data_IF_589862973144
#
_entry.id   IF_589862973144
#
_cell.length_a   1.000
_cell.length_b   1.000
_cell.length_c   1.000
_cell.angle_alpha   90.00
_cell.angle_beta   90.00
_cell.angle_gamma   90.00
#
_symmetry.space_group_name_H-M   'P 1'
#
loop_
_entity.id
_entity.type
_entity.pdbx_description
1 polymer ?
#
# COMPACT_ATOMS: atom_id res chain seq x y z
N UNK A 1 24.90 0.11 4.12
CA UNK A 1 23.74 -0.55 3.95
C UNK A 1 23.06 -0.89 5.05
N UNK A 2 23.13 -1.23 6.18
CA UNK A 2 22.45 -2.25 7.19
C UNK A 2 21.64 -1.71 8.62
N UNK A 3 21.38 -0.59 8.27
CA UNK A 3 20.78 0.44 9.11
C UNK A 3 19.22 0.73 9.37
N UNK A 4 18.89 0.05 7.95
CA UNK A 4 17.14 0.37 7.43
C UNK A 4 15.65 -0.87 7.97
N UNK A 5 16.51 -2.03 7.91
CA UNK A 5 15.97 -2.98 8.40
C UNK A 5 15.62 -2.66 10.26
N UNK A 6 16.39 -2.02 10.95
CA UNK A 6 15.97 -2.49 12.41
C UNK A 6 14.76 -1.41 12.85
N UNK A 7 14.12 -0.29 12.00
CA UNK A 7 13.26 0.76 11.97
C UNK A 7 11.74 0.03 11.71
N UNK A 8 11.79 -0.90 10.56
CA UNK A 8 10.66 -1.81 10.40
C UNK A 8 10.05 -3.13 11.60
N UNK A 9 10.86 -3.33 12.50
CA UNK A 9 10.64 -3.90 13.84
C UNK A 9 9.92 -3.39 15.11
N UNK A 10 10.12 -2.37 15.10
CA UNK A 10 10.27 -1.58 16.46
C UNK A 10 8.55 -1.02 15.92
N UNK A 11 7.83 -0.97 15.18
CA UNK A 11 6.35 -0.57 15.09
C UNK A 11 5.82 -1.61 15.56
N UNK A 12 5.75 -2.80 15.28
CA UNK A 12 4.94 -3.69 15.67
C UNK A 12 4.91 -4.28 16.80
N UNK A 13 5.28 -3.18 18.19
CA UNK A 13 5.16 -3.41 19.42
C UNK A 13 4.49 -2.72 20.12
N UNK A 14 3.36 -2.10 19.72
CA UNK A 14 2.28 -0.76 20.33
C UNK A 14 1.10 -2.04 20.22
N UNK A 15 0.77 -2.32 21.41
CA UNK A 15 -0.78 -2.10 21.77
C UNK A 15 -1.21 -1.16 21.66
N UNK A 16 -2.06 -0.45 20.65
CA UNK A 16 -2.82 0.39 20.80
C UNK A 16 -4.40 -0.57 20.08
N UNK A 17 -5.38 -0.90 21.26
CA UNK A 17 -6.71 -0.94 21.19
C UNK A 17 -7.19 0.41 19.87
N UNK A 18 -7.04 0.71 18.86
CA UNK A 18 -7.46 1.42 17.80
C UNK A 18 -9.16 1.05 17.76
N UNK A 19 -10.44 1.92 17.36
CA UNK A 19 -11.86 1.40 17.38
C UNK A 19 -11.92 1.18 16.24
N UNK A 20 -11.15 -0.01 15.44
CA UNK A 20 -11.90 -0.38 14.42
C UNK A 20 -13.01 -0.65 14.39
N UNK A 21 -14.01 -0.39 13.21
CA UNK A 21 -15.37 -1.23 13.05
C UNK A 21 -15.34 -2.47 12.83
N UNK A 22 -16.47 -3.22 13.59
CA UNK A 22 -16.52 -4.69 14.07
C UNK A 22 -15.72 -5.52 12.46
N UNK A 23 -14.87 -6.28 12.75
CA UNK A 23 -13.91 -7.68 12.12
C UNK A 23 -13.34 -6.69 11.37
N UNK A 24 -12.77 -5.35 11.35
CA UNK A 24 -11.67 -4.87 10.38
C UNK A 24 -10.79 -4.24 11.22
N UNK A 25 -9.40 -4.49 10.73
CA UNK A 25 -7.72 -4.24 11.89
C UNK A 25 -7.17 -3.02 10.94
N UNK A 26 -6.37 -2.18 11.64
CA UNK A 26 -5.40 -1.38 10.64
C UNK A 26 -3.57 -1.94 11.45
N UNK A 27 -4.06 -2.79 12.01
CA UNK A 27 -2.75 -2.97 12.75
C UNK A 27 -2.09 -4.65 11.46
N UNK A 28 -1.18 -4.71 10.87
CA UNK A 28 -1.12 -5.71 9.90
C UNK A 28 0.67 -5.50 9.11
N UNK A 29 0.88 -6.59 9.02
CA UNK A 29 2.11 -6.61 7.94
C UNK A 29 1.75 -7.28 6.96
N UNK A 30 2.00 -7.44 5.38
CA UNK A 30 1.90 -7.96 4.61
C UNK A 30 3.20 -7.86 3.78
N UNK A 31 3.49 -9.04 3.18
CA UNK A 31 4.90 -9.48 2.46
C UNK A 31 4.02 -10.25 1.39
N UNK A 32 4.53 -10.08 -0.43
CA UNK A 32 4.14 -11.29 -1.25
C UNK A 32 4.77 -10.83 -2.19
N UNK A 33 4.07 -11.31 -3.13
CA UNK A 33 4.49 -10.76 -5.31
C UNK A 33 3.92 -9.52 -5.45
N UNK A 34 4.85 -8.70 -6.08
CA UNK A 34 4.18 -7.34 -7.25
C UNK A 34 4.48 -7.78 -8.25
N UNK A 35 3.65 -7.56 -9.26
CA UNK A 35 3.72 -7.44 -10.63
C UNK A 35 2.91 -5.95 -11.47
N UNK A 36 4.01 -5.11 -12.42
CA UNK A 36 3.41 -3.79 -12.57
C UNK A 36 3.56 -4.42 -14.10
N UNK A 37 2.29 -4.10 -14.78
CA UNK A 37 2.53 -4.18 -16.16
C UNK A 37 1.83 -2.30 -16.97
N UNK A 38 3.39 -1.76 -16.88
CA UNK A 38 3.29 -0.76 -17.67
C UNK A 38 3.45 -0.52 -19.01
N UNK A 39 2.89 1.22 -20.12
CA UNK A 39 3.33 1.24 -21.47
C UNK A 39 4.59 1.00 -21.68
N UNK A 40 5.56 1.48 -20.65
CA UNK A 40 6.61 1.09 -20.69
C UNK A 40 7.58 -0.50 -21.21
N UNK A 41 6.75 -1.38 -20.20
CA UNK A 41 7.42 -2.25 -19.97
C UNK A 41 6.86 -2.88 -18.47
N UNK A 42 6.90 -4.19 -18.58
CA UNK A 42 6.52 -4.72 -17.05
C UNK A 42 7.79 -5.13 -16.48
N UNK A 43 7.58 -5.18 -14.79
CA UNK A 43 8.55 -5.54 -13.87
C UNK A 43 7.86 -5.87 -13.00
N UNK A 44 8.65 -7.34 -11.97
CA UNK A 44 8.07 -7.93 -10.99
C UNK A 44 8.94 -8.16 -9.78
N UNK A 45 8.38 -8.51 -8.73
CA UNK A 45 9.48 -8.80 -7.74
C UNK A 45 8.27 -8.36 -6.17
N UNK A 46 8.89 -8.35 -5.15
CA UNK A 46 8.57 -8.59 -3.99
C UNK A 46 7.70 -7.00 -3.08
N UNK A 47 7.22 -6.83 -2.55
CA UNK A 47 6.54 -6.07 -2.04
C UNK A 47 6.67 -6.48 -0.26
N UNK A 48 6.47 -5.19 0.48
CA UNK A 48 5.94 -5.23 2.02
C UNK A 48 5.55 -3.87 2.31
N UNK A 49 4.25 -4.59 2.92
CA UNK A 49 3.34 -3.46 2.95
C UNK A 49 3.02 -3.44 4.80
N UNK A 50 3.07 -2.46 5.61
CA UNK A 50 2.32 -2.38 6.92
C UNK A 50 1.40 -1.46 7.57
N UNK A 51 0.89 -1.71 8.32
CA UNK A 51 0.08 -0.33 9.04
C UNK A 51 0.00 -0.86 10.42
N UNK A 52 -0.18 0.42 11.25
CA UNK A 52 -0.52 0.33 12.54
C UNK A 52 -1.18 1.42 13.22
N UNK A 53 -2.50 1.57 13.69
CA UNK A 53 -3.07 2.19 13.98
C UNK A 53 -2.41 2.93 15.40
N UNK A 54 -2.64 4.39 15.06
CA UNK A 54 -1.74 5.21 16.22
C UNK A 54 -2.67 6.12 17.00
N UNK A 55 -3.98 5.80 16.67
CA UNK A 55 -4.92 6.53 17.51
C UNK A 55 -6.38 5.86 16.82
N UNK A 56 -7.55 6.01 17.96
CA UNK A 56 -8.86 5.40 17.37
C UNK A 56 -9.09 5.11 15.87
N UNK A 57 -8.64 6.91 15.47
CA UNK A 57 -9.22 6.63 13.76
C UNK A 57 -8.15 6.93 12.86
N UNK A 58 -7.33 6.84 13.82
CA UNK A 58 -5.73 7.31 12.45
C UNK A 58 -4.40 5.87 12.85
N UNK A 59 -4.40 5.69 11.46
CA UNK A 59 -3.13 4.25 11.27
C UNK A 59 -1.67 5.24 10.49
N UNK A 60 -0.52 5.01 11.00
CA UNK A 60 0.33 4.96 10.07
C UNK A 60 0.46 3.84 9.01
N UNK A 61 1.19 4.13 7.82
CA UNK A 61 1.36 2.99 6.32
C UNK A 61 2.30 3.11 5.50
N UNK A 62 3.07 1.93 5.56
CA UNK A 62 3.91 2.25 4.92
C UNK A 62 4.12 1.25 3.47
N UNK A 63 4.36 1.06 2.37
CA UNK A 63 5.04 0.26 1.58
C UNK A 63 6.27 0.03 1.09
N UNK A 64 6.87 -0.65 0.91
CA UNK A 64 8.07 -0.92 0.12
C UNK A 64 7.53 -2.05 -1.33
N UNK A 65 8.32 -1.83 -2.19
CA UNK A 65 8.49 -2.72 -3.56
C UNK A 65 9.85 -2.68 -3.74
N UNK A 66 10.06 -3.93 -4.24
CA UNK A 66 11.51 -4.28 -5.13
C UNK A 66 11.36 -5.03 -6.34
N UNK A 67 11.27 -4.27 -7.52
CA UNK A 67 11.26 -5.13 -8.93
C UNK A 67 12.13 -4.95 -9.91
N UNK A 68 12.46 -6.21 -10.39
CA UNK A 68 12.98 -5.90 -11.84
C UNK A 68 12.77 -5.62 -12.86
N UNK A 69 13.06 -4.88 -14.26
CA UNK A 69 12.11 -4.93 -15.23
C UNK A 69 12.24 -6.36 -16.13
N UNK A 70 11.44 -6.36 -16.88
CA UNK A 70 11.32 -7.63 -18.01
C UNK A 70 11.69 -7.47 -19.22
N UNK A 71 12.64 -6.08 -19.04
CA UNK A 71 13.37 -5.56 -20.52
C UNK A 71 14.30 -5.81 -20.85
N UNK A 72 15.41 -5.77 -19.48
CA UNK A 72 16.68 -5.44 -19.44
C UNK A 72 16.91 -5.00 -17.31
N UNK A 73 18.13 -6.03 -17.01
CA UNK A 73 18.17 -5.93 -15.89
C UNK A 73 18.27 -5.00 -14.93
N UNK A 74 17.42 -4.09 -14.91
CA UNK A 74 17.46 -2.65 -14.24
C UNK A 74 16.29 -2.57 -12.69
N UNK A 75 16.82 -2.62 -11.88
CA UNK A 75 15.64 -2.96 -10.78
C UNK A 75 15.69 -1.29 -10.14
N UNK A 76 13.83 -1.33 -9.85
CA UNK A 76 13.37 -0.18 -9.38
C UNK A 76 12.99 -0.46 -8.36
N UNK A 77 13.19 0.05 -7.13
CA UNK A 77 12.89 0.41 -5.69
C UNK A 77 11.74 1.49 -5.69
N UNK A 78 10.58 1.42 -5.29
CA UNK A 78 9.50 2.10 -4.56
C UNK A 78 9.24 2.31 -3.15
N UNK A 79 8.96 3.09 -2.27
CA UNK A 79 8.63 3.38 -0.91
C UNK A 79 7.87 4.43 -0.65
N UNK A 80 6.57 4.19 -0.09
CA UNK A 80 5.67 5.30 0.66
C UNK A 80 5.21 4.89 2.18
N UNK A 81 4.73 5.82 2.69
CA UNK A 81 4.92 6.49 3.95
C UNK A 81 3.87 7.13 4.13
N UNK A 82 3.05 7.34 5.03
CA UNK A 82 1.46 8.12 5.30
C UNK A 82 1.14 7.47 6.07
N UNK A 83 -0.34 8.55 6.30
CA UNK A 83 -1.35 8.63 7.63
C UNK A 83 -2.54 8.19 6.71
N UNK A 84 -3.19 7.38 7.66
CA UNK A 84 -4.66 7.66 6.97
C UNK A 84 -5.58 7.68 8.63
N UNK A 85 -6.63 8.00 7.84
CA UNK A 85 -8.30 8.29 8.49
C UNK A 85 -9.34 7.46 8.48
N UNK A 86 -9.97 6.85 9.44
CA UNK A 86 -11.31 5.75 9.49
C UNK A 86 -11.87 6.12 10.16
N UNK A 87 -13.03 6.11 9.48
CA UNK A 87 -14.48 7.11 10.09
C UNK A 87 -15.80 5.65 9.86
N UNK A 88 -15.85 4.78 10.74
CA UNK A 88 -17.09 4.11 10.85
C UNK A 88 -19.10 4.65 10.35
N UNK A 89 -18.88 4.13 8.72
CA UNK A 89 -20.03 4.61 8.23
C UNK A 89 -21.16 3.39 8.60
N UNK A 90 -20.65 2.20 8.93
CA UNK A 90 -21.56 1.34 9.11
C UNK A 90 -20.98 -0.14 10.29
N UNK A 91 -21.68 -0.39 10.92
CA UNK A 91 -21.26 -1.44 11.87
C UNK A 91 -19.91 -2.33 11.16
N UNK A 92 -19.84 -2.57 9.71
CA UNK A 92 -18.83 -3.04 9.29
C UNK A 92 -17.88 -2.65 8.15
N UNK A 93 -18.57 -1.40 7.68
CA UNK A 93 -17.41 -0.92 6.96
C UNK A 93 -17.09 0.71 7.89
N UNK A 94 -15.85 1.26 7.18
CA UNK A 94 -15.55 2.55 7.18
C UNK A 94 -15.20 3.15 5.72
N UNK A 95 -15.24 4.39 5.89
CA UNK A 95 -15.07 5.71 5.13
C UNK A 95 -13.41 5.87 5.71
N UNK A 96 -12.16 5.90 4.78
CA UNK A 96 -10.77 5.74 4.61
C UNK A 96 -10.39 7.04 3.88
N UNK A 97 -9.83 7.54 4.20
CA UNK A 97 -8.58 8.77 3.66
C UNK A 97 -7.16 8.26 3.93
N UNK A 98 -6.27 8.94 3.07
CA UNK A 98 -4.95 8.69 3.46
C UNK A 98 -4.32 9.49 2.59
N UNK A 99 -3.23 9.79 3.10
CA UNK A 99 -1.61 10.71 2.53
C UNK A 99 -0.70 10.24 2.54
N UNK A 100 0.20 10.00 2.06
CA UNK A 100 1.43 9.64 1.81
C UNK A 100 2.63 10.47 0.65
N UNK A 101 3.51 10.53 1.17
CA UNK A 101 5.24 10.62 0.78
C UNK A 101 5.31 9.13 0.03
N UNK A 102 6.15 9.49 -1.04
CA UNK A 102 6.82 8.48 -1.74
C UNK A 102 7.62 8.68 -2.42
N UNK A 103 8.34 7.98 -2.88
CA UNK A 103 9.96 7.71 -3.68
C UNK A 103 9.62 6.51 -4.91
N UNK A 104 10.33 6.93 -6.04
CA UNK A 104 10.43 5.65 -7.17
C UNK A 104 12.04 5.74 -7.35
N UNK A 105 12.66 5.32 -7.03
CA UNK A 105 14.23 5.00 -7.45
C UNK A 105 14.66 3.85 -8.68
N UNK A 106 14.83 4.39 -9.46
CA UNK A 106 15.46 3.15 -10.63
C UNK A 106 16.63 3.00 -10.61
N UNK A 107 17.41 1.79 -10.59
CA UNK A 107 18.69 2.18 -9.75
C UNK A 107 19.58 2.81 -10.91
N UNK A 108 19.34 3.28 -11.86
CA UNK A 108 20.32 3.22 -12.82
C UNK A 108 19.58 4.53 -14.02
N UNK A 109 18.47 5.23 -12.90
CA UNK A 109 18.14 6.48 -13.66
C UNK A 109 17.96 7.91 -12.28
N UNK A 110 16.85 8.95 -12.89
CA UNK A 110 16.57 9.83 -11.77
C UNK A 110 15.60 9.10 -10.52
N UNK A 111 15.69 9.52 -9.74
CA UNK A 111 14.98 9.13 -8.44
C UNK A 111 13.91 10.45 -8.61
N UNK A 112 12.70 10.13 -8.23
CA UNK A 112 11.22 10.86 -7.59
C UNK A 112 10.56 10.73 -6.86
N UNK A 113 10.43 11.75 -6.07
CA UNK A 113 9.94 12.13 -4.83
C UNK A 113 8.70 12.78 -5.29
N UNK A 114 7.41 11.88 -4.47
CA UNK A 114 6.12 12.44 -4.91
C UNK A 114 5.24 12.12 -3.52
N UNK A 115 3.95 12.69 -3.47
CA UNK A 115 2.90 12.35 -3.08
C UNK A 115 1.60 12.18 -3.28
N UNK A 116 0.89 10.92 -2.57
CA UNK A 116 0.15 10.49 -3.02
C UNK A 116 -1.70 10.92 -2.40
N UNK A 117 -2.57 10.88 -2.48
CA UNK A 117 -4.16 10.54 -1.41
C UNK A 117 -4.86 9.98 -2.26
N UNK A 118 -5.46 9.37 -1.20
CA UNK A 118 -6.65 7.89 -1.57
C UNK A 118 -7.83 8.24 -0.93
N UNK A 119 -8.97 8.42 -1.13
CA UNK A 119 -10.12 8.25 -0.69
C UNK A 119 -11.10 6.64 -0.74
N UNK A 120 -11.43 5.94 -0.26
CA UNK A 120 -12.51 5.30 -0.07
C UNK A 120 -13.19 4.30 0.28
N UNK A 121 -13.74 3.15 0.73
CA UNK A 121 -14.11 2.74 1.60
C UNK A 121 -13.40 0.71 1.88
N UNK A 122 -13.50 0.58 2.91
CA UNK A 122 -12.70 -0.64 3.60
C UNK A 122 -13.92 -1.11 4.24
N UNK A 123 -14.76 -2.87 3.67
CA UNK A 123 -15.69 -3.06 4.58
C UNK A 123 -15.05 -4.81 4.98
N UNK A 124 -16.00 -5.02 5.90
CA UNK A 124 -15.98 -6.66 6.47
C UNK A 124 -17.36 -7.10 5.93
N UNK A 125 -17.06 -7.91 5.26
CA UNK A 125 -18.74 -8.70 4.33
C UNK A 125 -18.82 -9.81 5.44
N UNK A 126 -17.79 -10.81 5.21
CA UNK A 126 -18.12 -11.73 6.56
C UNK A 126 -16.88 -11.66 7.44
N UNK A 127 -17.08 -12.84 8.53
CA UNK A 127 -16.04 -12.21 9.66
C UNK A 127 -14.45 -12.82 8.96
N UNK A 128 -14.37 -13.51 8.18
CA UNK A 128 -13.31 -13.90 7.62
C UNK A 128 -13.05 -14.03 5.77
N UNK A 129 -13.84 -12.55 5.48
CA UNK A 129 -13.78 -12.03 4.29
C UNK A 129 -14.04 -10.25 4.40
N UNK A 130 -12.74 -9.68 3.72
CA UNK A 130 -13.10 -7.89 3.88
C UNK A 130 -12.28 -7.59 2.57
N UNK A 131 -12.57 -6.47 2.32
CA UNK A 131 -12.60 -5.63 1.11
C UNK A 131 -12.64 -4.55 0.87
N UNK A 132 -11.54 -4.11 0.15
CA UNK A 132 -11.60 -2.55 -0.11
C UNK A 132 -11.76 -1.86 -1.29
N UNK A 133 -12.55 -0.22 -1.71
CA UNK A 133 -12.27 0.49 -2.80
C UNK A 133 -11.74 1.64 -2.75
N UNK A 134 -10.75 2.01 -3.18
CA UNK A 134 -10.18 3.79 -3.09
C UNK A 134 -9.95 4.14 -4.57
N UNK A 135 -9.91 5.38 -4.49
CA UNK A 135 -9.78 6.15 -5.67
C UNK A 135 -8.56 7.06 -5.04
N UNK A 136 -7.84 7.21 -5.60
CA UNK A 136 -6.49 8.13 -5.54
C UNK A 136 -6.18 8.79 -6.24
N UNK A 137 -5.24 9.92 -6.10
CA UNK A 137 -4.16 11.12 -7.24
C UNK A 137 -2.95 10.88 -6.44
N UNK A 138 -1.46 10.84 -7.43
CA UNK A 138 -0.23 10.43 -6.87
C UNK A 138 -0.04 11.61 -8.15
N UNK A 139 1.28 12.46 -7.23
CA UNK A 139 1.84 13.04 -8.48
C UNK A 139 3.65 13.17 -7.55
N UNK A 140 4.62 13.50 -8.57
CA UNK A 140 5.77 13.26 -8.58
C UNK A 140 6.76 14.33 -8.99
N UNK A 141 7.38 14.99 -8.04
CA UNK A 141 8.37 16.12 -8.19
C UNK A 141 9.04 16.23 -9.60
N UNK A 142 8.85 17.47 -10.68
CA UNK A 142 10.08 17.44 -11.10
C UNK A 142 11.25 17.78 -10.92
N UNK A 143 12.37 16.84 -11.58
CA UNK A 143 13.78 17.06 -11.92
C UNK A 143 14.42 16.73 -12.93
N UNK A 144 15.47 17.45 -12.96
CA UNK A 144 16.31 17.51 -14.35
C UNK A 144 15.54 18.10 -15.97
N UNK A 145 14.52 18.79 -15.91
CA UNK A 145 13.86 19.00 -16.52
C UNK A 145 12.78 17.90 -17.43
N UNK A 146 12.56 16.63 -16.32
CA UNK A 146 11.38 15.86 -16.80
C UNK A 146 10.26 16.20 -15.38
N UNK A 147 9.21 15.86 -15.99
CA UNK A 147 7.60 16.68 -15.27
C UNK A 147 7.02 15.20 -15.26
N UNK A 148 6.74 14.21 -14.49
CA UNK A 148 5.63 13.16 -14.85
C UNK A 148 4.50 13.82 -14.38
N UNK A 149 3.63 13.71 -15.17
CA UNK A 149 1.97 14.36 -14.72
C UNK A 149 1.50 13.45 -13.83
N UNK A 150 0.83 14.31 -12.90
CA UNK A 150 0.10 13.83 -11.90
C UNK A 150 -0.69 13.05 -12.17
N UNK A 151 -1.78 11.58 -11.76
CA UNK A 151 -2.17 10.41 -12.32
C UNK A 151 -3.21 10.22 -11.21
N UNK A 152 -4.40 9.76 -11.76
CA UNK A 152 -5.42 9.24 -10.61
C UNK A 152 -5.31 7.69 -11.61
N UNK A 153 -6.08 7.10 -9.96
CA UNK A 153 -5.78 5.57 -10.16
C UNK A 153 -7.11 4.83 -9.25
N UNK A 154 -7.52 3.71 -9.43
CA UNK A 154 -8.55 3.44 -8.92
C UNK A 154 -7.40 1.88 -7.83
N UNK A 155 -7.71 1.59 -6.80
CA UNK A 155 -7.04 0.58 -6.13
C UNK A 155 -8.25 -0.14 -5.42
N UNK A 156 -8.38 -1.67 -5.77
CA UNK A 156 -9.08 -2.82 -5.45
C UNK A 156 -8.71 -3.78 -4.74
N UNK A 157 -8.83 -4.36 -3.69
CA UNK A 157 -7.98 -5.16 -2.79
C UNK A 157 -8.75 -6.18 -1.97
N UNK A 158 -8.29 -7.01 -1.40
CA UNK A 158 -9.71 -8.18 -0.58
C UNK A 158 -8.46 -8.69 0.31
N UNK A 159 -9.09 -9.72 1.39
CA UNK A 159 -8.32 -10.28 2.39
C UNK A 159 -9.29 -11.34 2.86
N UNK A 160 -8.62 -12.91 2.62
CA UNK A 160 -9.16 -13.45 3.53
C UNK A 160 -8.46 -14.34 4.40
N UNK A 161 -9.38 -14.41 6.03
CA UNK A 161 -8.87 -14.68 6.85
C UNK A 161 -8.98 -16.21 6.86
N UNK A 162 -7.46 -16.93 7.44
CA UNK A 162 -7.54 -18.19 7.38
C UNK A 162 -7.59 -18.74 8.87
N UNK A 163 -7.35 -17.44 9.77
CA UNK A 163 -7.57 -17.76 11.48
C UNK A 163 -7.21 -15.97 11.82
N UNK A 164 -7.36 -15.80 13.29
CA UNK A 164 -7.65 -14.78 13.97
C UNK A 164 -6.13 -13.57 13.37
N UNK A 165 -5.21 -14.66 12.87
CA UNK A 165 -3.94 -13.62 12.88
C UNK A 165 -3.46 -13.65 11.13
N UNK A 166 -3.46 -14.73 10.71
CA UNK A 166 -3.18 -14.97 9.22
C UNK A 166 -4.43 -14.84 8.26
N UNK A 167 -4.07 -14.38 7.10
CA UNK A 167 -4.98 -14.48 6.23
C UNK A 167 -3.69 -14.25 4.97
N UNK A 168 -4.56 -14.26 3.73
CA UNK A 168 -4.03 -14.04 1.99
C UNK A 168 -4.76 -12.51 1.61
N UNK A 169 -3.92 -11.79 1.42
CA UNK A 169 -4.46 -10.48 0.63
C UNK A 169 -4.27 -10.62 -0.45
N UNK A 170 -4.93 -9.25 -1.38
CA UNK A 170 -4.93 -9.30 -2.92
C UNK A 170 -5.02 -7.65 -3.12
N UNK A 171 -4.58 -7.22 -4.07
CA UNK A 171 -4.76 -5.77 -4.46
C UNK A 171 -4.65 -5.41 -5.91
N UNK A 172 -5.35 -4.93 -6.51
CA UNK A 172 -4.79 -4.58 -8.02
C UNK A 172 -5.21 -2.57 -7.78
N UNK A 173 -4.11 -2.12 -8.46
CA UNK A 173 -4.51 -0.73 -8.56
C UNK A 173 -4.43 -0.64 -10.23
N UNK A 174 -5.12 0.26 -10.71
CA UNK A 174 -5.92 0.57 -11.82
C UNK A 174 -5.06 2.17 -12.50
N UNK A 175 -4.22 2.29 -12.88
CA UNK A 175 -3.89 3.80 -13.17
C UNK A 175 -4.43 4.49 -14.42
N UNK A 176 -5.03 5.88 -14.52
CA UNK A 176 -6.00 6.04 -15.65
C UNK A 176 -5.11 6.09 -16.78
N UNK A 177 -3.58 6.51 -16.88
CA UNK A 177 -2.51 6.41 -18.26
C UNK A 177 -2.68 4.58 -18.75
N UNK A 178 -3.14 3.59 -17.78
CA UNK A 178 -3.68 2.03 -17.91
C UNK A 178 -2.55 1.52 -17.81
N UNK A 179 -1.47 1.95 -16.85
CA UNK A 179 -0.61 1.15 -15.62
C UNK A 179 -1.48 0.14 -14.78
N UNK A 180 -1.25 -1.12 -14.76
CA UNK A 180 -1.75 -1.83 -13.82
C UNK A 180 -0.88 -2.74 -12.81
N UNK A 181 -0.65 -2.14 -11.92
CA UNK A 181 -0.26 -3.15 -10.74
C UNK A 181 -1.32 -4.22 -9.94
N UNK A 182 -0.48 -5.67 -9.43
CA UNK A 182 -1.07 -6.22 -8.69
C UNK A 182 0.14 -6.81 -7.96
N UNK A 183 -1.36 -6.91 -6.53
CA UNK A 183 -0.16 -7.40 -5.28
C UNK A 183 -0.45 -8.87 -4.91
N UNK A 184 -0.09 -9.58 -4.38
CA UNK A 184 -1.01 -10.67 -3.67
C UNK A 184 0.54 -11.89 -2.49
N UNK A 185 -0.45 -11.76 -1.26
CA UNK A 185 0.85 -12.33 -0.19
C UNK A 185 -0.02 -12.71 0.94
N UNK A 186 0.52 -13.47 1.99
CA UNK A 186 0.27 -13.11 3.24
C UNK A 186 0.51 -12.11 3.86
N UNK A 187 -0.90 -12.47 5.04
CA UNK A 187 -0.93 -10.99 5.87
C UNK A 187 -1.15 -11.31 6.97
N UNK A 188 -0.54 -10.82 8.17
CA UNK A 188 -0.19 -11.09 9.72
C UNK A 188 -0.69 -10.02 10.10
N UNK A 189 -2.54 -10.00 11.20
CA UNK A 189 -2.81 -9.37 11.57
C UNK A 189 -2.74 -9.62 12.86
N UNK A 190 -3.08 -8.45 13.49
CA UNK A 190 -3.21 -8.45 15.74
C UNK A 190 -3.68 -7.18 16.13
#
# INVERSE_FOLDING_TARGET
>A
MKTSLLALGLLAALPFAASATDGLSYNYVEGGYVNTDAKGGGADGWAVKGSVAVAPNFHIFGDYNAQETKRGSNDVDQWKVGVGYNYGIAPTTDLVARVAYQKFDPKHGLDFNGYSTEVGVRSAFTPNFEGYVMAGYEDYSKKHGINPDGEFYGRVGAQAKLNQNWGLAGEVKLAKGGDKEWFVGPRFTW
#
